data_IF_449875228396
#
_entry.id   IF_449875228396
#
_cell.length_a   1.000
_cell.length_b   1.000
_cell.length_c   1.000
_cell.angle_alpha   90.00
_cell.angle_beta   90.00
_cell.angle_gamma   90.00
#
_symmetry.space_group_name_H-M   'P 1'
#
loop_
_entity.id
_entity.type
_entity.pdbx_description
1 polymer ?
#
# COMPACT_ATOMS: atom_id res chain seq x y z
N UNK A 1 -5.36 4.20 28.50
CA UNK A 1 -6.69 4.32 27.62
C UNK A 1 -5.83 5.40 26.89
N UNK A 2 -6.35 5.00 25.55
CA UNK A 2 -5.91 5.95 24.35
C UNK A 2 -6.62 7.33 24.34
N UNK A 3 -5.54 8.37 24.02
CA UNK A 3 -5.69 9.69 24.38
C UNK A 3 -6.83 10.22 23.35
N UNK A 4 -7.93 10.85 23.70
CA UNK A 4 -8.69 11.07 22.32
C UNK A 4 -8.25 12.42 21.64
N UNK A 5 -8.06 12.55 20.28
CA UNK A 5 -7.56 13.18 19.96
C UNK A 5 -9.06 14.23 19.25
N UNK A 6 -8.60 15.66 19.71
CA UNK A 6 -9.50 16.94 19.19
C UNK A 6 -9.05 17.38 17.65
N UNK A 7 -10.51 17.92 16.61
CA UNK A 7 -9.92 18.39 15.42
C UNK A 7 -8.60 19.36 15.55
N UNK A 8 -7.44 19.26 14.64
CA UNK A 8 -7.00 20.44 14.57
C UNK A 8 -5.57 20.31 15.26
N UNK A 9 -5.40 18.90 16.35
CA UNK A 9 -4.16 18.75 17.14
C UNK A 9 -3.56 18.32 16.79
N UNK A 10 -1.99 18.35 16.53
CA UNK A 10 -1.22 17.74 15.77
C UNK A 10 -0.07 16.85 16.72
N UNK A 11 -0.84 15.45 17.31
CA UNK A 11 -0.82 14.28 17.74
C UNK A 11 -0.16 13.11 17.52
N UNK A 12 0.52 13.65 15.90
CA UNK A 12 1.01 11.89 15.22
C UNK A 12 2.46 12.29 15.89
N UNK A 13 2.85 10.76 15.35
CA UNK A 13 4.59 10.74 15.97
C UNK A 13 5.42 11.43 15.83
N UNK A 14 5.59 12.12 14.61
CA UNK A 14 6.56 13.45 14.46
C UNK A 14 6.70 14.29 14.99
N UNK A 15 5.91 14.96 15.22
CA UNK A 15 5.47 15.60 16.19
C UNK A 15 5.75 15.57 17.82
N UNK A 16 5.38 14.45 17.85
CA UNK A 16 5.60 13.96 19.68
C UNK A 16 6.87 13.58 19.59
N UNK A 17 7.26 12.97 18.77
CA UNK A 17 9.20 12.55 19.22
C UNK A 17 9.59 14.21 18.79
N UNK A 18 9.31 15.16 18.35
CA UNK A 18 10.05 16.25 18.22
C UNK A 18 9.73 17.25 19.80
N UNK A 19 8.93 16.77 20.33
CA UNK A 19 8.17 17.96 21.26
C UNK A 19 8.88 16.68 22.40
N UNK A 20 9.05 15.87 22.61
CA UNK A 20 9.64 14.96 23.95
C UNK A 20 11.34 14.79 23.82
N UNK A 21 12.13 15.02 22.34
CA UNK A 21 12.68 15.36 22.78
C UNK A 21 13.66 16.73 22.63
N UNK A 22 12.63 18.10 22.11
CA UNK A 22 13.18 19.66 22.91
C UNK A 22 13.03 19.49 24.14
N UNK A 23 11.85 18.62 25.06
CA UNK A 23 11.77 19.06 26.43
C UNK A 23 12.96 18.21 26.78
N UNK A 24 13.75 17.15 26.56
CA UNK A 24 14.88 16.52 27.01
C UNK A 24 15.94 17.24 26.68
N UNK A 25 16.28 17.97 26.16
CA UNK A 25 17.51 18.71 25.58
C UNK A 25 18.46 19.38 26.95
N UNK A 26 18.97 19.95 27.03
CA UNK A 26 20.26 20.98 27.84
C UNK A 26 19.17 22.08 28.02
N UNK A 27 19.02 22.71 26.89
CA UNK A 27 17.72 24.28 26.94
C UNK A 27 16.32 23.72 26.62
N UNK A 28 15.26 23.08 27.89
CA UNK A 28 14.31 22.86 27.12
C UNK A 28 13.15 23.54 27.09
N UNK A 29 12.30 23.40 26.15
CA UNK A 29 11.51 24.14 25.55
C UNK A 29 10.38 24.22 27.14
N UNK A 30 9.22 25.23 26.54
CA UNK A 30 8.35 25.53 28.31
C UNK A 30 7.54 24.07 27.88
N UNK A 31 7.12 23.86 28.74
CA UNK A 31 5.45 22.88 28.75
C UNK A 31 4.63 23.65 27.94
N UNK A 32 4.49 25.17 28.15
CA UNK A 32 3.42 26.60 27.11
C UNK A 32 4.11 26.30 25.72
N UNK A 33 5.31 26.15 25.62
CA UNK A 33 5.30 26.00 23.94
C UNK A 33 5.16 24.85 23.47
N UNK A 34 5.50 23.89 24.12
CA UNK A 34 5.12 22.34 24.13
C UNK A 34 3.73 22.10 23.77
N UNK A 35 3.01 23.00 24.11
CA UNK A 35 1.59 22.83 24.23
C UNK A 35 1.41 23.21 22.83
N UNK A 36 1.35 24.47 22.46
CA UNK A 36 1.19 25.28 21.74
C UNK A 36 1.53 24.45 19.69
N UNK A 37 2.85 23.80 20.34
CA UNK A 37 3.38 22.55 19.07
C UNK A 37 2.87 21.84 18.49
N UNK A 38 1.94 21.60 19.57
CA UNK A 38 0.84 20.56 18.80
C UNK A 38 -0.49 20.72 19.20
N UNK A 39 -0.53 22.16 19.28
CA UNK A 39 -2.00 22.68 19.11
C UNK A 39 -2.88 22.65 20.08
N UNK A 40 -2.45 21.85 20.72
CA UNK A 40 -3.45 21.87 22.19
C UNK A 40 -3.62 22.63 23.09
N UNK A 41 -4.60 23.05 23.89
CA UNK A 41 -4.94 24.03 25.08
C UNK A 41 -4.27 23.64 26.27
N UNK A 42 -3.26 25.23 26.68
CA UNK A 42 -2.53 24.82 27.71
C UNK A 42 -2.91 24.02 29.19
N UNK A 43 -2.17 22.68 28.80
CA UNK A 43 -2.84 22.09 29.61
C UNK A 43 -1.56 20.67 30.78
N UNK A 44 -0.43 21.19 31.42
CA UNK A 44 0.72 20.20 31.90
C UNK A 44 0.09 18.72 32.13
N UNK A 45 -1.41 18.71 32.68
CA UNK A 45 -1.67 17.13 33.37
C UNK A 45 -1.62 16.33 31.70
N UNK A 46 -2.53 16.88 30.66
CA UNK A 46 -3.02 16.33 29.50
C UNK A 46 -1.74 16.71 28.68
N UNK A 47 -1.00 17.21 28.38
CA UNK A 47 0.67 17.40 27.81
C UNK A 47 1.16 15.94 28.67
N UNK A 48 1.87 15.72 29.99
CA UNK A 48 1.97 14.78 30.83
C UNK A 48 2.00 13.59 30.25
N UNK A 49 0.34 13.09 29.85
CA UNK A 49 0.10 11.81 29.45
C UNK A 49 -0.25 11.61 27.74
N UNK A 50 -0.17 12.70 27.21
CA UNK A 50 -0.10 12.54 25.79
C UNK A 50 1.15 12.18 25.74
N UNK A 51 2.72 12.51 26.70
CA UNK A 51 3.73 12.48 26.03
C UNK A 51 3.95 10.57 26.71
N UNK A 52 3.78 10.95 28.43
CA UNK A 52 3.00 9.10 28.75
C UNK A 52 3.44 8.14 27.74
N UNK A 53 1.96 8.12 27.89
CA UNK A 53 1.64 7.36 26.44
C UNK A 53 1.80 7.09 25.50
N UNK A 54 3.04 8.36 24.40
CA UNK A 54 3.43 8.17 23.15
C UNK A 54 5.09 7.12 23.53
N UNK A 55 5.62 7.87 25.34
CA UNK A 55 7.19 7.08 25.13
C UNK A 55 6.56 5.76 25.88
N UNK A 56 5.84 5.10 26.30
CA UNK A 56 5.73 4.13 26.67
C UNK A 56 5.50 2.94 25.75
N UNK A 57 4.43 3.45 24.52
CA UNK A 57 4.13 3.27 22.83
C UNK A 57 5.48 2.48 22.44
N UNK A 58 6.52 3.59 22.52
CA UNK A 58 7.89 3.54 21.66
C UNK A 58 8.65 2.73 22.34
N UNK A 59 8.87 3.16 23.92
CA UNK A 59 9.57 2.05 24.32
C UNK A 59 8.97 0.40 24.06
N UNK A 60 7.74 0.17 23.88
CA UNK A 60 7.18 -1.03 23.87
C UNK A 60 7.62 -1.42 22.06
N UNK A 61 7.30 -0.45 21.35
CA UNK A 61 7.90 -0.61 19.86
C UNK A 61 9.47 -1.01 19.99
N UNK A 62 10.25 -0.52 20.60
CA UNK A 62 11.31 -1.01 20.33
C UNK A 62 12.36 -2.22 20.81
N UNK A 63 11.01 -2.37 22.17
CA UNK A 63 11.57 -3.55 22.74
C UNK A 63 11.17 -5.06 22.37
N UNK A 64 9.49 -4.57 21.10
CA UNK A 64 9.36 -5.76 20.16
C UNK A 64 10.08 -5.67 18.94
N UNK A 65 10.76 -4.99 18.49
CA UNK A 65 11.84 -4.37 17.26
C UNK A 65 12.55 -5.76 17.62
N UNK A 66 13.57 -5.39 18.85
CA UNK A 66 14.52 -6.19 19.44
C UNK A 66 14.42 -7.72 19.79
N UNK A 67 13.35 -8.09 20.17
CA UNK A 67 13.14 -9.54 20.39
C UNK A 67 13.13 -10.23 18.88
N UNK A 68 12.19 -9.46 18.16
CA UNK A 68 11.96 -9.58 16.54
C UNK A 68 13.13 -9.88 15.68
N UNK A 69 14.55 -8.91 16.28
CA UNK A 69 16.01 -8.61 15.54
C UNK A 69 16.30 -9.79 14.92
N UNK A 70 16.73 -10.13 13.66
CA UNK A 70 17.64 -11.70 13.37
C UNK A 70 16.20 -12.87 12.99
N UNK A 71 14.73 -12.73 13.45
CA UNK A 71 13.90 -13.72 13.15
C UNK A 71 14.01 -13.88 11.89
N UNK A 72 13.44 -14.82 10.99
CA UNK A 72 12.99 -15.24 9.76
C UNK A 72 11.36 -14.87 9.74
N UNK A 73 10.50 -14.23 8.67
CA UNK A 73 9.43 -14.06 8.64
C UNK A 73 8.53 -15.17 9.11
N UNK A 74 7.21 -14.99 9.48
CA UNK A 74 6.34 -16.09 9.92
C UNK A 74 5.33 -16.00 8.74
N UNK A 75 5.40 -17.43 7.79
CA UNK A 75 3.96 -17.22 6.97
C UNK A 75 2.90 -16.32 7.16
N UNK A 76 2.15 -15.65 8.54
CA UNK A 76 1.15 -15.25 9.17
C UNK A 76 1.96 -13.31 9.04
N UNK A 77 3.54 -13.17 9.30
CA UNK A 77 4.00 -11.60 8.75
C UNK A 77 3.97 -11.84 7.58
N UNK A 78 4.33 -12.41 6.55
CA UNK A 78 4.47 -13.01 4.91
C UNK A 78 3.24 -12.39 4.38
N UNK A 79 2.31 -13.24 5.03
CA UNK A 79 0.61 -12.57 4.36
C UNK A 79 0.30 -11.39 5.10
N UNK A 80 0.28 -10.93 6.08
CA UNK A 80 0.11 -9.92 6.53
C UNK A 80 0.49 -8.83 5.74
N UNK A 81 1.87 -8.67 4.84
CA UNK A 81 2.71 -7.85 4.60
C UNK A 81 1.80 -7.88 3.15
N UNK A 82 1.51 -8.48 2.61
CA UNK A 82 1.66 -8.67 1.04
C UNK A 82 0.16 -8.22 0.68
N UNK A 83 -0.90 -8.54 1.81
CA UNK A 83 -2.71 -7.73 1.94
C UNK A 83 -2.37 -6.74 2.09
N UNK A 84 -1.50 -6.62 3.52
CA UNK A 84 -1.65 -4.79 3.74
C UNK A 84 -1.37 -4.58 2.78
N UNK A 85 -0.13 -4.29 1.80
CA UNK A 85 0.93 -3.44 0.68
C UNK A 85 -0.30 -3.31 -0.40
N UNK A 86 -1.14 -4.50 -0.97
CA UNK A 86 -2.25 -4.44 -2.15
C UNK A 86 -3.39 -3.39 -1.55
N UNK A 87 -3.47 -3.45 -0.39
CA UNK A 87 -4.52 -2.72 0.36
C UNK A 87 -4.19 -1.21 0.35
N UNK A 88 -3.03 -0.80 -0.29
CA UNK A 88 -2.78 0.73 -0.38
C UNK A 88 -1.63 1.24 1.10
N UNK A 89 -1.70 0.40 1.97
CA UNK A 89 -0.90 0.43 2.99
C UNK A 89 0.76 0.71 2.93
N UNK A 90 0.85 1.51 3.33
CA UNK A 90 2.23 2.07 3.32
C UNK A 90 3.92 0.93 3.81
N UNK A 91 4.80 0.93 3.52
CA UNK A 91 5.54 -0.20 3.96
C UNK A 91 6.03 0.26 5.38
N UNK A 92 6.29 1.89 5.55
CA UNK A 92 6.30 2.11 6.70
C UNK A 92 5.32 1.97 7.73
N UNK A 93 3.71 1.95 6.99
CA UNK A 93 3.11 1.78 8.42
C UNK A 93 3.21 0.26 8.61
N UNK A 94 3.35 -0.91 7.68
CA UNK A 94 3.19 -2.29 7.71
C UNK A 94 4.14 -2.17 8.63
N UNK A 95 5.40 -1.72 8.27
CA UNK A 95 6.40 -2.29 9.44
C UNK A 95 6.42 -1.76 10.73
N UNK A 96 5.65 -0.75 11.19
CA UNK A 96 5.32 -0.71 12.39
C UNK A 96 4.57 -1.13 13.14
N UNK A 97 3.20 -1.67 12.07
CA UNK A 97 2.63 -2.67 12.86
C UNK A 97 3.05 -4.40 13.13
N UNK A 98 4.05 -4.59 12.14
CA UNK A 98 4.65 -6.25 12.27
C UNK A 98 5.93 -5.60 13.00
N UNK A 99 5.72 -4.48 14.04
CA UNK A 99 7.53 -4.50 14.55
C UNK A 99 8.65 -5.27 14.22
N UNK A 100 8.89 -4.38 12.69
CA UNK A 100 9.95 -5.10 11.86
C UNK A 100 10.53 -3.95 11.47
N UNK A 101 11.47 -3.75 10.47
CA UNK A 101 12.30 -2.67 9.33
C UNK A 101 11.72 -2.42 8.64
N UNK A 102 11.48 -1.67 7.71
CA UNK A 102 10.93 -1.07 6.60
C UNK A 102 12.14 -1.96 5.59
N UNK A 103 12.83 -2.58 5.52
CA UNK A 103 14.03 -2.95 5.07
C UNK A 103 13.50 -4.47 5.13
N UNK A 104 13.04 -5.36 6.10
CA UNK A 104 12.55 -6.19 6.26
C UNK A 104 11.07 -7.01 5.53
N UNK A 105 10.24 -5.43 5.15
CA UNK A 105 8.82 -5.88 4.78
C UNK A 105 9.05 -5.78 3.18
N UNK A 106 10.14 -4.73 2.64
CA UNK A 106 10.31 -4.91 1.31
C UNK A 106 11.20 -6.04 1.21
N UNK A 107 12.20 -7.05 1.86
CA UNK A 107 12.65 -7.93 1.43
C UNK A 107 11.70 -8.83 1.16
N UNK A 108 10.31 -9.08 1.87
CA UNK A 108 9.35 -10.04 1.82
C UNK A 108 8.35 -10.03 0.11
N UNK A 109 8.34 -8.50 -0.05
CA UNK A 109 7.76 -8.06 -0.77
C UNK A 109 8.35 -8.47 -2.35
N UNK A 110 9.74 -8.04 -2.36
CA UNK A 110 10.71 -8.30 -3.31
C UNK A 110 10.88 -9.80 -3.53
N UNK A 111 11.05 -10.80 -2.85
CA UNK A 111 11.18 -11.75 -2.42
C UNK A 111 9.84 -12.55 -2.57
N UNK A 112 8.53 -12.05 -2.96
CA UNK A 112 7.19 -12.83 -2.71
C UNK A 112 7.16 -12.45 -4.64
N UNK A 113 7.27 -11.50 -5.04
CA UNK A 113 7.77 -10.91 -6.73
C UNK A 113 6.35 -10.03 -6.40
N UNK A 114 5.80 -8.94 -5.09
CA UNK A 114 4.76 -8.25 -5.29
C UNK A 114 5.28 -7.20 -6.45
N UNK A 115 4.39 -6.55 -7.17
CA UNK A 115 4.97 -5.46 -7.79
C UNK A 115 5.48 -4.13 -7.27
N UNK A 116 6.29 -3.57 -7.36
CA UNK A 116 6.40 -2.26 -6.46
C UNK A 116 5.42 -0.77 -6.93
N UNK A 117 4.75 -0.75 -6.16
CA UNK A 117 4.05 0.71 -5.94
C UNK A 117 4.85 2.00 -6.89
N UNK A 118 5.15 2.24 -7.46
CA UNK A 118 5.96 3.61 -7.80
C UNK A 118 5.06 4.99 -7.36
N UNK A 119 5.93 6.24 -7.25
CA UNK A 119 4.88 7.09 -6.80
C UNK A 119 4.84 7.80 -8.46
N UNK A 120 3.93 8.63 -8.38
CA UNK A 120 3.50 9.68 -9.37
C UNK A 120 4.43 9.80 -10.66
N UNK A 121 5.59 10.24 -9.99
CA UNK A 121 6.96 11.24 -10.97
C UNK A 121 7.77 10.10 -11.69
N UNK A 122 7.72 8.73 -11.11
CA UNK A 122 8.29 7.59 -11.18
C UNK A 122 8.16 7.00 -12.40
N UNK A 123 6.38 7.60 -13.35
CA UNK A 123 5.62 6.27 -13.89
C UNK A 123 6.38 6.37 -15.05
N UNK A 124 7.27 6.11 -15.54
CA UNK A 124 7.37 6.60 -17.14
C UNK A 124 7.37 5.05 -17.77
N UNK A 125 7.11 5.01 -18.91
CA UNK A 125 6.79 3.76 -19.83
C UNK A 125 6.55 2.38 -19.21
N UNK A 126 6.71 1.40 -19.99
CA UNK A 126 6.11 -0.08 -19.46
C UNK A 126 6.60 0.10 -17.97
N UNK A 127 5.59 -0.60 -16.87
CA UNK A 127 6.06 -0.59 -15.54
C UNK A 127 6.38 -1.84 -15.72
N UNK A 128 7.47 -1.90 -14.97
CA UNK A 128 8.55 -3.41 -14.59
C UNK A 128 7.79 -3.98 -13.54
N UNK A 129 7.07 -5.18 -14.27
CA UNK A 129 6.46 -6.26 -13.41
C UNK A 129 7.79 -7.50 -13.04
N UNK A 130 7.67 -7.98 -11.60
CA UNK A 130 7.93 -9.31 -11.52
C UNK A 130 8.06 -10.39 -12.25
N UNK A 131 9.43 -11.32 -12.27
CA UNK A 131 8.85 -12.66 -13.13
C UNK A 131 7.93 -13.32 -12.87
N UNK A 132 7.42 -13.41 -11.80
CA UNK A 132 6.64 -14.30 -11.15
C UNK A 132 4.74 -13.77 -11.52
N UNK A 133 5.12 -12.25 -11.55
CA UNK A 133 3.77 -11.73 -12.82
C UNK A 133 3.42 -12.16 -13.85
N UNK A 134 4.24 -12.34 -14.69
CA UNK A 134 4.64 -12.44 -16.25
C UNK A 134 3.85 -13.35 -16.31
N UNK A 135 2.51 -13.12 -17.53
CA UNK A 135 1.59 -14.49 -17.73
C UNK A 135 1.39 -13.95 -19.39
N UNK A 136 1.06 -14.95 -20.04
CA UNK A 136 0.75 -14.47 -21.81
C UNK A 136 -0.70 -14.71 -21.93
N UNK A 137 -1.72 -14.94 -20.85
CA UNK A 137 -3.09 -14.96 -20.95
C UNK A 137 -3.82 -14.60 -19.25
N UNK A 138 -4.85 -14.60 -19.40
CA UNK A 138 -5.55 -13.71 -18.38
C UNK A 138 -7.01 -14.55 -17.99
N UNK A 139 -7.71 -15.32 -16.82
CA UNK A 139 -8.57 -15.38 -16.95
C UNK A 139 -10.08 -14.71 -16.34
N UNK A 140 -11.12 -14.84 -16.76
CA UNK A 140 -12.19 -13.52 -16.10
C UNK A 140 -12.18 -14.36 -14.57
N UNK A 141 -12.24 -13.15 -13.90
CA UNK A 141 -12.21 -12.52 -12.60
C UNK A 141 -10.82 -12.94 -11.73
N UNK A 142 -9.49 -13.49 -12.82
CA UNK A 142 -8.27 -13.42 -12.47
C UNK A 142 -7.79 -11.94 -11.94
N UNK A 143 -7.27 -12.07 -11.05
CA UNK A 143 -6.82 -10.97 -9.97
C UNK A 143 -5.41 -10.34 -10.40
N UNK A 144 -5.14 -9.38 -11.05
CA UNK A 144 -4.08 -8.88 -11.88
C UNK A 144 -3.50 -7.43 -11.24
N UNK A 145 -2.33 -7.54 -11.74
CA UNK A 145 -1.52 -5.95 -11.29
C UNK A 145 -1.46 -5.17 -12.80
N UNK A 146 -2.49 -3.88 -12.59
CA UNK A 146 -2.13 -3.14 -13.79
C UNK A 146 -0.91 -2.70 -13.80
N UNK A 147 -0.19 -2.32 -14.80
CA UNK A 147 1.33 -1.73 -14.65
C UNK A 147 1.08 -0.10 -14.72
N UNK A 148 -0.17 0.36 -15.57
CA UNK A 148 -0.31 1.29 -15.84
C UNK A 148 -1.26 2.18 -14.89
N UNK A 149 -1.86 1.78 -13.94
CA UNK A 149 -2.53 2.37 -12.79
C UNK A 149 -1.67 2.11 -11.70
N UNK A 150 -0.53 1.35 -11.48
CA UNK A 150 -0.04 0.64 -9.79
C UNK A 150 -0.67 0.26 -9.23
N UNK A 151 -2.00 -0.70 -9.66
CA UNK A 151 -3.07 -0.95 -8.68
C UNK A 151 -3.20 -2.64 -8.72
N UNK A 152 -4.22 -3.09 -7.93
CA UNK A 152 -4.59 -4.55 -8.30
C UNK A 152 -5.67 -4.40 -8.91
N UNK A 153 -6.36 -5.29 -9.98
CA UNK A 153 -7.51 -5.49 -10.70
C UNK A 153 -8.12 -6.66 -10.93
N UNK A 154 -8.87 -6.41 -11.26
CA UNK A 154 -9.94 -7.99 -11.78
C UNK A 154 -10.10 -8.10 -13.08
N UNK A 155 -9.93 -9.28 -13.52
CA UNK A 155 -10.18 -8.86 -15.55
C UNK A 155 -11.74 -9.68 -15.49
N UNK A 156 -12.63 -8.43 -16.45
CA UNK A 156 -13.50 -8.93 -16.73
C UNK A 156 -13.56 -9.65 -17.71
N UNK A 157 -13.10 -9.12 -18.95
CA UNK A 157 -13.51 -9.86 -19.98
C UNK A 157 -11.92 -9.67 -21.42
N UNK A 158 -11.72 -10.52 -21.61
CA UNK A 158 -10.59 -10.74 -22.95
C UNK A 158 -11.25 -10.07 -24.14
N UNK A 159 -10.43 -9.21 -25.06
CA UNK A 159 -11.32 -9.16 -26.70
C UNK A 159 -9.59 -9.37 -27.26
N UNK A 160 -9.92 -10.31 -28.20
CA UNK A 160 -8.73 -10.38 -29.30
C UNK A 160 -9.52 -9.60 -30.50
N UNK A 161 -10.73 -9.11 -30.49
CA UNK A 161 -10.91 -8.10 -32.09
C UNK A 161 -11.44 -6.98 -31.13
N UNK A 162 -10.58 -5.19 -31.43
CA UNK A 162 -11.67 -4.39 -30.89
C UNK A 162 -12.25 -3.53 -32.10
N UNK A 163 -13.49 -3.01 -32.00
CA UNK A 163 -13.67 -1.79 -32.92
C UNK A 163 -13.34 -0.68 -32.39
N UNK A 164 -12.52 -0.21 -33.27
CA UNK A 164 -12.39 1.60 -33.09
C UNK A 164 -13.21 2.26 -33.70
N UNK A 165 -13.94 3.28 -33.52
CA UNK A 165 -14.40 4.20 -33.93
C UNK A 165 -13.27 5.09 -34.38
N UNK A 166 -12.98 5.55 -35.63
CA UNK A 166 -12.00 6.72 -36.00
C UNK A 166 -12.86 7.09 -37.06
N UNK A 167 -12.77 8.72 -37.02
CA UNK A 167 -13.46 9.35 -38.23
C UNK A 167 -12.33 9.02 -39.63
N UNK A 168 -12.97 8.98 -40.52
CA UNK A 168 -14.13 8.48 -41.21
C UNK A 168 -14.70 7.13 -41.09
N UNK A 169 -14.66 6.13 -40.32
CA UNK A 169 -15.19 4.68 -40.35
C UNK A 169 -14.57 3.99 -39.19
N UNK A 170 -15.74 3.03 -38.98
CA UNK A 170 -14.99 1.85 -38.01
C UNK A 170 -14.00 0.97 -37.97
N UNK A 171 -12.90 0.66 -38.01
CA UNK A 171 -11.55 0.00 -38.15
C UNK A 171 -12.14 -1.23 -37.17
N UNK A 172 -11.56 -2.19 -37.57
CA UNK A 172 -11.60 -3.36 -36.55
C UNK A 172 -10.10 -3.58 -36.74
N UNK A 173 -9.94 -3.94 -35.20
CA UNK A 173 -8.31 -4.20 -34.65
C UNK A 173 -8.21 -5.64 -34.70
N UNK A 174 -7.40 -6.63 -34.92
CA UNK A 174 -6.88 -7.77 -34.54
C UNK A 174 -5.86 -7.14 -33.63
N UNK A 175 -5.83 -7.54 -32.04
CA UNK A 175 -5.00 -7.62 -31.26
C UNK A 175 -3.79 -8.05 -31.39
N UNK A 176 -4.26 -9.47 -31.66
CA UNK A 176 -3.49 -10.51 -31.99
C UNK A 176 -2.78 -10.53 -33.14
N UNK A 177 -3.07 -10.41 -34.10
CA UNK A 177 -2.72 -10.08 -35.55
C UNK A 177 -1.61 -9.06 -35.58
N UNK A 178 -2.35 -7.96 -35.38
CA UNK A 178 -1.43 -6.21 -35.57
C UNK A 178 -0.73 -6.03 -34.17
N UNK A 179 -0.98 -6.26 -33.40
CA UNK A 179 0.12 -6.61 -32.08
C UNK A 179 1.02 -7.87 -30.85
N UNK A 180 0.47 -8.15 -31.61
CA UNK A 180 0.54 -9.77 -30.73
C UNK A 180 0.22 -9.92 -29.45
N UNK A 181 -0.93 -9.65 -28.98
CA UNK A 181 -1.05 -9.17 -27.46
C UNK A 181 -2.78 -9.68 -27.82
N UNK A 182 -3.51 -9.37 -26.69
CA UNK A 182 -4.60 -9.18 -26.03
C UNK A 182 -5.06 -7.99 -25.67
N UNK A 183 -6.30 -7.46 -25.64
CA UNK A 183 -6.46 -6.41 -25.10
C UNK A 183 -7.76 -6.74 -23.85
N UNK A 184 -7.62 -6.51 -22.26
CA UNK A 184 -8.82 -6.93 -21.45
C UNK A 184 -9.50 -5.80 -21.16
N UNK A 185 -10.64 -6.06 -20.85
CA UNK A 185 -11.32 -4.74 -19.87
C UNK A 185 -11.11 -5.25 -18.39
N UNK A 186 -10.51 -4.43 -17.60
CA UNK A 186 -10.18 -4.85 -16.26
C UNK A 186 -11.01 -3.70 -15.28
N UNK A 187 -11.40 -4.44 -14.14
CA UNK A 187 -12.09 -3.40 -13.15
C UNK A 187 -10.74 -3.46 -11.78
N UNK A 188 -10.11 -2.10 -11.88
CA UNK A 188 -8.96 -1.46 -11.52
C UNK A 188 -9.34 -0.80 -10.13
N UNK A 189 -8.52 -1.74 -8.81
CA UNK A 189 -9.15 -1.37 -7.47
C UNK A 189 -8.27 -0.47 -6.67
N UNK A 190 -9.04 0.71 -6.36
CA UNK A 190 -8.20 2.02 -5.02
C UNK A 190 -7.40 1.03 -4.26
N UNK A 191 -5.96 1.22 -4.04
CA UNK A 191 -6.02 0.25 -3.56
C UNK A 191 -5.16 1.05 -1.60
N UNK A 192 -5.79 1.91 -1.76
CA UNK A 192 -6.23 2.76 -0.49
C UNK A 192 -7.18 2.39 0.28
N UNK A 193 -8.32 1.57 0.19
CA UNK A 193 -9.66 1.24 -0.12
C UNK A 193 -9.86 -0.39 0.54
N UNK A 194 -10.96 -0.71 1.48
CA UNK A 194 -10.45 -1.76 2.38
C UNK A 194 -11.05 -2.69 0.79
N UNK A 195 -10.57 -3.89 0.92
CA UNK A 195 -10.66 -5.00 -0.04
C UNK A 195 -11.13 -5.73 1.28
N UNK A 196 -12.35 -6.07 0.74
CA UNK A 196 -13.27 -7.23 1.08
C UNK A 196 -13.64 -8.53 0.18
N UNK A 197 -13.96 -9.11 1.00
CA UNK A 197 -14.01 -11.05 -0.37
C UNK A 197 -15.35 -10.39 -0.80
N UNK A 198 -16.65 -9.20 -0.63
CA UNK A 198 -17.62 -9.23 -1.34
C UNK A 198 -17.29 -8.14 -2.37
N UNK A 199 -16.03 -7.69 -2.99
CA UNK A 199 -15.53 -6.80 -3.67
C UNK A 199 -16.23 -5.38 -3.25
N UNK A 200 -16.36 -4.90 -1.81
CA UNK A 200 -17.26 -3.93 -1.51
C UNK A 200 -15.93 -2.33 -2.10
N UNK A 201 -14.94 -3.16 -2.64
CA UNK A 201 -14.03 -1.89 -3.16
C UNK A 201 -14.52 -2.12 -4.74
N UNK A 202 -15.00 -2.72 -5.54
CA UNK A 202 -15.61 -2.52 -6.93
C UNK A 202 -16.42 -1.42 -6.89
N UNK A 203 -17.52 -1.00 -6.08
CA UNK A 203 -18.27 0.33 -6.10
C UNK A 203 -17.31 1.45 -5.71
N UNK A 204 -15.76 1.45 -5.86
CA UNK A 204 -14.85 2.63 -5.48
C UNK A 204 -13.60 2.67 -6.42
N UNK A 205 -14.04 1.42 -7.46
CA UNK A 205 -12.80 0.92 -8.56
C UNK A 205 -13.33 1.48 -10.15
N UNK A 206 -12.94 1.25 -11.09
CA UNK A 206 -13.79 1.76 -12.46
C UNK A 206 -13.22 0.53 -13.28
N UNK A 207 -13.92 0.66 -14.35
CA UNK A 207 -13.26 0.05 -15.77
C UNK A 207 -12.17 0.37 -16.49
N UNK A 208 -11.18 -0.20 -17.04
CA UNK A 208 -10.42 0.22 -18.07
C UNK A 208 -9.79 -0.85 -19.01
N UNK A 209 -9.32 0.04 -19.89
CA UNK A 209 -9.17 -0.99 -20.82
C UNK A 209 -7.12 -1.36 -20.55
N UNK A 210 -6.66 -2.14 -20.65
CA UNK A 210 -5.29 -2.67 -20.85
C UNK A 210 -4.57 -3.97 -21.67
N UNK A 211 -4.11 -3.34 -22.64
CA UNK A 211 -3.21 -4.62 -22.96
C UNK A 211 -2.24 -5.86 -22.04
N UNK A 212 -2.04 -6.62 -22.48
CA UNK A 212 -1.59 -8.37 -21.81
C UNK A 212 -0.53 -7.80 -21.32
N UNK A 213 0.56 -7.31 -21.88
CA UNK A 213 1.68 -6.76 -21.34
C UNK A 213 1.91 -5.44 -20.21
N UNK A 214 0.80 -4.87 -20.12
CA UNK A 214 0.73 -3.74 -19.05
C UNK A 214 -0.09 -4.92 -17.73
N UNK A 215 -0.37 -5.92 -17.73
CA UNK A 215 -1.04 -6.44 -16.87
C UNK A 215 -0.18 -7.91 -16.19
N UNK A 216 -0.01 -8.05 -14.90
CA UNK A 216 0.69 -9.47 -14.25
C UNK A 216 -0.29 -9.84 -13.73
N UNK A 217 0.22 -11.18 -13.08
CA UNK A 217 -0.70 -12.17 -12.63
C UNK A 217 -0.39 -12.03 -11.26
N UNK A 218 -1.54 -12.17 -10.10
CA UNK A 218 -1.17 -12.15 -8.97
C UNK A 218 -1.37 -13.59 -8.08
N UNK A 219 -2.08 -14.31 -8.80
CA UNK A 219 -2.20 -16.20 -8.33
C UNK A 219 -0.92 -16.78 -7.77
N UNK A 220 0.21 -16.23 -8.27
CA UNK A 220 1.55 -16.93 -7.17
C UNK A 220 1.33 -16.30 -5.86
N UNK A 221 0.59 -15.33 -5.32
CA UNK A 221 0.16 -14.92 -4.02
C UNK A 221 -0.62 -15.48 -3.01
N UNK A 222 -1.68 -16.97 -3.69
CA UNK A 222 -2.35 -17.78 -3.24
C UNK A 222 -1.24 -18.53 -2.78
N UNK A 223 0.11 -19.06 -2.87
CA UNK A 223 0.39 -19.95 -2.35
C UNK A 223 1.25 -19.35 -0.73
N UNK A 224 1.36 -18.61 -0.63
CA UNK A 224 1.64 -17.98 0.84
C UNK A 224 0.37 -17.35 1.44
N UNK A 225 -0.75 -18.18 1.33
CA UNK A 225 -2.31 -18.43 1.52
C UNK A 225 -3.08 -16.77 1.69
N UNK A 226 -2.51 -15.60 0.69
CA UNK A 226 -2.96 -14.21 0.32
C UNK A 226 -4.49 -14.74 -0.53
N UNK A 227 -5.23 -14.43 0.10
CA UNK A 227 -6.72 -14.18 -0.50
C UNK A 227 -6.93 -12.73 -0.59
N UNK A 228 -6.83 -13.13 -2.23
CA UNK A 228 -6.86 -12.10 -3.21
C UNK A 228 -8.61 -12.13 -3.96
#
# INVERSE_FOLDING_TARGET
MAIRKKAGEKLDDANLTRVSELLNQDDPITKKEACEMLNISYNTTRLGKILDDFNETASYRETRKSQNRGKKATDMETREAIESYLKGETVSDISKRLYRSTTFVKNILDRVGVPEKLPKTKRKGAAYLPDECVSESFEEGEKVWSASYHAPAIVEKEYTIAYQDSMPGIRTVDYQKDYGCSLYRIWVLEGDKEWNEYFGYVTQGFSAHQLSYDLGSLTHLEEYGVRL
#
